data_IF_891865034452
#
_entry.id   IF_891865034452
#
_cell.length_a   1.000
_cell.length_b   1.000
_cell.length_c   1.000
_cell.angle_alpha   90.00
_cell.angle_beta   90.00
_cell.angle_gamma   90.00
#
_symmetry.space_group_name_H-M   'P 1'
#
loop_
_entity.id
_entity.type
_entity.pdbx_description
1 polymer ?
#
# COMPACT_ATOMS: atom_id res chain seq x y z
N UNK A 1 31.34 59.91 -21.93
CA UNK A 1 30.50 58.57 -21.27
C UNK A 1 29.09 59.40 -20.79
N UNK A 2 28.47 59.12 -21.16
CA UNK A 2 26.64 59.72 -21.28
C UNK A 2 26.35 58.85 -19.99
N UNK A 3 26.38 59.32 -18.72
CA UNK A 3 25.66 58.62 -17.98
C UNK A 3 24.19 59.07 -17.96
N UNK A 4 23.32 57.57 -18.44
CA UNK A 4 21.58 58.02 -18.42
C UNK A 4 21.08 58.15 -17.08
N UNK A 5 20.87 58.79 -16.52
CA UNK A 5 20.11 59.10 -15.71
C UNK A 5 18.65 58.56 -15.77
N UNK A 6 18.67 57.42 -15.36
CA UNK A 6 17.26 56.78 -15.50
C UNK A 6 16.35 57.84 -14.38
N UNK A 7 15.04 57.93 -15.17
CA UNK A 7 13.57 58.75 -14.60
C UNK A 7 13.74 58.22 -13.06
N UNK A 8 14.16 59.00 -11.87
CA UNK A 8 13.69 58.47 -10.73
C UNK A 8 12.41 57.73 -10.24
N UNK A 9 11.53 57.89 -10.75
CA UNK A 9 9.90 57.22 -10.23
C UNK A 9 10.07 56.14 -11.51
N UNK A 10 11.12 55.49 -12.03
CA UNK A 10 11.05 54.13 -12.88
C UNK A 10 11.94 53.28 -11.89
N UNK A 11 13.01 54.10 -11.23
CA UNK A 11 13.69 53.36 -10.07
C UNK A 11 13.15 53.03 -8.84
N UNK A 12 12.12 53.51 -8.56
CA UNK A 12 11.26 53.52 -7.16
C UNK A 12 9.80 52.53 -7.50
N UNK A 13 9.82 52.48 -8.82
CA UNK A 13 8.48 51.80 -9.32
C UNK A 13 9.40 50.01 -9.46
N UNK A 14 10.23 50.13 -9.87
CA UNK A 14 11.33 48.74 -9.76
C UNK A 14 11.60 48.25 -8.65
N UNK A 15 12.09 49.06 -7.51
CA UNK A 15 12.57 48.66 -6.55
C UNK A 15 11.63 48.18 -5.99
N UNK A 16 10.28 48.86 -5.40
CA UNK A 16 8.88 48.11 -5.27
C UNK A 16 8.34 46.99 -5.18
N UNK A 17 8.51 46.62 -7.03
CA UNK A 17 8.40 45.35 -7.79
C UNK A 17 9.58 44.30 -7.04
N UNK A 18 10.64 44.82 -7.25
CA UNK A 18 11.42 43.80 -6.48
C UNK A 18 11.50 43.46 -4.88
N UNK A 19 10.95 44.19 -4.01
CA UNK A 19 10.45 44.11 -2.67
C UNK A 19 9.34 43.27 -2.63
N UNK A 20 8.24 43.52 -3.42
CA UNK A 20 7.22 42.82 -3.63
C UNK A 20 7.49 41.11 -3.83
N UNK A 21 8.20 40.91 -4.55
CA UNK A 21 8.49 39.90 -5.68
C UNK A 21 9.61 39.23 -4.56
N UNK A 22 10.45 39.88 -4.15
CA UNK A 22 10.90 39.44 -2.67
C UNK A 22 10.46 38.75 -1.28
N UNK A 23 8.67 39.58 -0.69
CA UNK A 23 8.28 38.73 0.05
C UNK A 23 7.63 37.82 -0.22
N UNK A 24 6.91 37.57 -1.58
CA UNK A 24 6.40 37.01 -2.35
C UNK A 24 7.07 35.34 -2.47
N UNK A 25 8.53 35.53 -2.46
CA UNK A 25 9.56 34.50 -2.74
C UNK A 25 9.91 33.70 -0.99
N UNK A 26 9.59 35.08 -0.91
CA UNK A 26 10.33 34.52 0.81
C UNK A 26 9.19 33.59 1.65
N UNK A 27 7.62 34.35 1.63
CA UNK A 27 6.93 33.45 1.99
C UNK A 27 6.39 32.12 0.81
N UNK A 28 6.90 31.99 0.22
CA UNK A 28 6.85 30.74 -0.55
C UNK A 28 8.04 29.80 -0.12
N UNK A 29 9.07 30.45 -0.32
CA UNK A 29 10.60 29.57 0.99
C UNK A 29 10.23 29.31 2.17
N UNK A 30 9.30 29.81 2.96
CA UNK A 30 8.65 29.68 4.13
C UNK A 30 7.70 28.42 4.21
N UNK A 31 6.90 28.24 3.40
CA UNK A 31 5.94 27.14 3.32
C UNK A 31 6.41 26.04 2.93
N UNK A 32 7.61 26.31 2.19
CA UNK A 32 8.44 24.87 1.11
C UNK A 32 8.60 23.64 1.94
N UNK A 33 9.36 24.28 3.17
CA UNK A 33 10.27 22.85 4.84
C UNK A 33 8.55 22.46 5.44
N UNK A 34 7.94 22.95 5.78
CA UNK A 34 6.82 22.89 5.70
C UNK A 34 5.77 21.83 5.02
N UNK A 35 5.84 21.79 3.65
CA UNK A 35 5.08 20.86 3.07
C UNK A 35 6.25 19.30 2.76
N UNK A 36 7.58 19.68 2.87
CA UNK A 36 8.28 18.95 2.60
C UNK A 36 8.25 17.70 3.44
N UNK A 37 7.97 18.36 5.23
CA UNK A 37 7.99 17.49 6.02
C UNK A 37 6.65 17.03 6.12
N UNK A 38 5.25 17.58 5.58
CA UNK A 38 4.77 16.58 5.68
C UNK A 38 4.51 15.56 5.13
N UNK A 39 5.14 15.63 3.96
CA UNK A 39 5.43 14.98 2.68
C UNK A 39 5.94 13.69 2.97
N UNK A 40 7.16 13.56 4.05
CA UNK A 40 8.30 12.91 4.78
C UNK A 40 7.55 12.10 5.63
N UNK A 41 6.01 13.01 6.68
CA UNK A 41 5.64 11.89 7.31
C UNK A 41 4.40 11.64 6.26
N UNK A 42 4.31 11.95 5.51
CA UNK A 42 3.14 10.91 4.66
C UNK A 42 4.09 9.68 4.35
N UNK A 43 5.06 9.77 3.74
CA UNK A 43 5.65 8.74 3.13
C UNK A 43 6.08 7.47 4.24
N UNK A 44 6.93 8.56 5.70
CA UNK A 44 6.68 7.44 7.02
C UNK A 44 5.47 6.46 7.36
N UNK A 45 4.21 7.26 7.27
CA UNK A 45 3.36 6.86 7.43
C UNK A 45 2.86 5.00 6.31
N UNK A 46 2.94 5.74 4.89
CA UNK A 46 2.32 4.97 4.03
C UNK A 46 3.74 3.93 4.13
N UNK A 47 5.09 3.70 4.52
CA UNK A 47 5.83 2.88 4.15
C UNK A 47 5.51 1.65 5.87
N UNK A 48 5.07 2.58 6.71
CA UNK A 48 4.41 1.60 7.95
C UNK A 48 3.61 0.84 7.55
N UNK A 49 2.31 1.32 6.62
CA UNK A 49 0.77 0.39 6.08
C UNK A 49 2.03 -0.11 5.17
N UNK A 50 2.67 0.01 4.06
CA UNK A 50 3.45 -0.97 3.31
C UNK A 50 3.71 -2.65 4.36
N UNK A 51 4.44 -2.20 4.91
CA UNK A 51 5.07 -3.17 5.96
C UNK A 51 3.98 -4.12 6.64
N UNK A 52 2.79 -3.58 7.17
CA UNK A 52 1.98 -3.75 7.93
C UNK A 52 1.38 -4.76 7.10
N UNK A 53 1.04 -4.65 5.55
CA UNK A 53 0.63 -4.90 4.50
C UNK A 53 0.91 -6.27 4.13
N UNK A 54 2.32 -5.90 3.92
CA UNK A 54 3.00 -7.17 3.59
C UNK A 54 3.07 -8.49 4.75
N UNK A 55 3.38 -8.01 5.69
CA UNK A 55 3.23 -9.45 6.75
C UNK A 55 1.72 -10.11 6.95
N UNK A 56 0.67 -8.87 6.50
CA UNK A 56 -0.97 -9.43 6.65
C UNK A 56 -0.73 -10.19 5.75
N UNK A 57 -0.21 -9.87 4.24
CA UNK A 57 -0.33 -10.91 3.11
C UNK A 57 0.68 -12.14 3.53
N UNK A 58 1.91 -12.13 4.29
CA UNK A 58 2.72 -13.34 4.40
C UNK A 58 1.82 -14.08 5.53
N UNK A 59 1.03 -13.79 6.47
CA UNK A 59 0.11 -14.28 7.13
C UNK A 59 -1.26 -15.12 6.73
N UNK A 60 -2.01 -14.23 5.55
CA UNK A 60 -2.86 -14.80 5.10
C UNK A 60 -2.01 -16.16 4.11
N UNK A 61 -0.71 -15.97 3.32
CA UNK A 61 -0.31 -16.89 2.74
C UNK A 61 -0.33 -18.09 3.13
N UNK A 62 0.35 -18.10 4.54
CA UNK A 62 0.68 -18.93 5.43
C UNK A 62 -1.05 -20.08 6.13
N UNK A 63 -1.69 -19.21 5.76
CA UNK A 63 -2.95 -19.95 6.46
C UNK A 63 -3.88 -20.30 5.58
N UNK A 64 -3.87 -19.98 4.00
CA UNK A 64 -4.42 -20.13 2.90
C UNK A 64 -3.38 -21.82 2.42
N UNK A 65 -2.11 -21.73 2.86
CA UNK A 65 -1.30 -23.20 2.64
C UNK A 65 -1.78 -24.25 3.88
N UNK A 66 -1.79 -23.83 5.24
CA UNK A 66 -2.31 -24.72 5.86
C UNK A 66 -3.65 -25.41 5.76
N UNK A 67 -4.74 -24.36 5.04
CA UNK A 67 -6.39 -24.78 4.92
C UNK A 67 -6.06 -25.89 3.50
N UNK A 68 -5.47 -25.57 2.59
CA UNK A 68 -5.30 -26.16 1.61
C UNK A 68 -4.59 -27.95 1.91
N UNK A 69 -3.22 -27.85 2.63
CA UNK A 69 -3.00 -29.11 3.26
C UNK A 69 -4.56 -29.68 4.57
N UNK A 70 -5.08 -29.47 5.09
CA UNK A 70 -6.23 -29.90 5.63
C UNK A 70 -7.32 -30.16 4.92
N UNK A 71 -7.42 -29.86 3.73
CA UNK A 71 -8.66 -29.80 2.85
C UNK A 71 -7.94 -31.30 1.88
N UNK A 72 -6.90 -31.02 1.40
CA UNK A 72 -6.18 -32.17 0.81
C UNK A 72 -6.09 -33.84 1.87
N UNK A 73 -5.62 -33.49 3.26
CA UNK A 73 -5.96 -34.19 4.23
C UNK A 73 -7.29 -34.92 4.50
N UNK A 74 -8.23 -34.31 4.71
CA UNK A 74 -9.93 -34.43 4.41
C UNK A 74 -9.95 -35.29 3.07
N UNK A 75 -10.09 -34.91 2.16
CA UNK A 75 -9.99 -35.49 0.45
C UNK A 75 -9.49 -36.93 0.60
N UNK A 76 -8.67 -37.25 1.40
CA UNK A 76 -7.86 -38.32 0.95
C UNK A 76 -8.50 -39.00 1.87
N UNK A 77 -9.03 -38.69 3.37
CA UNK A 77 -9.53 -39.81 3.73
C UNK A 77 -11.20 -40.13 2.96
N UNK A 78 -11.56 -38.99 3.33
CA UNK A 78 -12.65 -39.18 1.97
C UNK A 78 -12.44 -40.38 1.41
N UNK A 79 -11.64 -40.51 0.59
CA UNK A 79 -11.13 -41.26 -0.34
C UNK A 79 -11.09 -42.72 0.10
N UNK A 80 -10.65 -42.91 0.97
CA UNK A 80 -9.98 -44.12 1.67
C UNK A 80 -11.12 -45.11 1.87
N UNK A 81 -12.70 -43.76 2.63
CA UNK A 81 -13.65 -43.72 3.02
C UNK A 81 -14.64 -44.80 1.79
N UNK A 82 -14.40 -43.51 0.88
CA UNK A 82 -15.25 -43.90 -0.18
C UNK A 82 -14.93 -45.88 -0.58
N UNK A 83 -13.83 -46.09 -0.71
CA UNK A 83 -13.53 -47.24 -1.18
C UNK A 83 -13.22 -48.67 -0.16
N UNK A 84 -13.53 -47.92 1.19
CA UNK A 84 -13.67 -49.12 2.02
C UNK A 84 -15.13 -49.58 1.99
N UNK A 85 -15.99 -48.48 1.69
CA UNK A 85 -17.70 -48.25 1.88
C UNK A 85 -17.98 -49.36 0.46
N UNK A 86 -17.05 -49.25 -0.77
CA UNK A 86 -17.43 -49.80 -1.92
C UNK A 86 -17.45 -50.95 -2.19
N UNK A 87 -15.93 -51.60 -0.99
CA UNK A 87 -15.68 -53.14 -0.81
C UNK A 87 -16.82 -53.70 0.18
N UNK A 88 -17.47 -52.99 1.06
CA UNK A 88 -18.16 -53.16 2.26
C UNK A 88 -19.72 -53.30 2.07
N UNK A 89 -20.16 -52.78 1.26
CA UNK A 89 -21.80 -52.81 1.02
C UNK A 89 -22.17 -53.54 0.20
N UNK A 90 -21.66 -54.00 -1.03
CA UNK A 90 -22.16 -55.11 -1.71
C UNK A 90 -22.17 -57.15 -0.53
N UNK A 91 -21.51 -56.91 0.18
CA UNK A 91 -21.33 -58.04 1.47
C UNK A 91 -22.55 -57.56 2.24
N UNK A 92 -22.55 -56.83 2.96
CA UNK A 92 -23.44 -56.15 3.82
C UNK A 92 -25.16 -56.32 3.14
N UNK A 93 -25.31 -55.79 1.74
CA UNK A 93 -26.32 -55.68 1.08
C UNK A 93 -27.21 -57.19 0.30
N UNK A 94 -26.41 -58.25 0.33
CA UNK A 94 -26.25 -59.29 0.12
C UNK A 94 -26.52 -60.44 1.86
N UNK A 95 -26.09 -59.84 2.62
CA UNK A 95 -26.64 -59.94 4.24
C UNK A 95 -28.03 -60.20 4.52
N UNK A 96 -28.49 -58.67 4.48
CA UNK A 96 -29.73 -58.36 4.68
C UNK A 96 -30.73 -58.63 3.35
N UNK A 97 -30.27 -58.89 1.91
CA UNK A 97 -31.21 -58.92 0.84
C UNK A 97 -30.84 -60.28 0.12
N UNK A 98 -31.32 -61.60 0.97
CA UNK A 98 -30.63 -62.82 0.26
C UNK A 98 -30.84 -63.10 -0.98
#
# INVERSE_FOLDING_TARGET
>A
MNTRTLPRPKVEIRLALLEQRLDALASHNESVPGRVTRLEGEFEHMATQLTALNDGQRQLTATVADLGTKVTRMIAVLTVLGVVAQLVAPALLRMVFP
#
